data_IF_913376536861
#
_entry.id   IF_913376536861
#
_cell.length_a   1.000
_cell.length_b   1.000
_cell.length_c   1.000
_cell.angle_alpha   90.00
_cell.angle_beta   90.00
_cell.angle_gamma   90.00
#
_symmetry.space_group_name_H-M   'P 1'
#
loop_
_entity.id
_entity.type
_entity.pdbx_description
1 polymer ?
#
# COMPACT_ATOMS: atom_id res chain seq x y z
N UNK A 1 21.34 -27.06 -7.18
CA UNK A 1 20.70 -26.79 -8.37
C UNK A 1 21.31 -26.67 -9.38
N UNK A 2 21.28 -26.98 -10.47
CA UNK A 2 22.32 -26.27 -11.64
C UNK A 2 20.95 -25.92 -12.43
N UNK A 3 21.62 -24.17 -12.30
CA UNK A 3 20.81 -23.11 -13.34
C UNK A 3 21.31 -23.44 -14.35
N UNK A 4 21.03 -23.28 -15.72
CA UNK A 4 21.35 -23.51 -17.44
C UNK A 4 20.73 -22.21 -17.71
N UNK A 5 21.66 -21.25 -17.33
CA UNK A 5 21.74 -20.14 -17.73
C UNK A 5 22.41 -19.62 -19.21
N UNK A 6 21.34 -19.22 -20.10
CA UNK A 6 21.67 -18.99 -21.73
C UNK A 6 21.85 -17.65 -22.23
N UNK A 7 22.62 -16.77 -23.18
CA UNK A 7 22.47 -15.76 -23.23
C UNK A 7 21.89 -15.82 -24.65
N UNK A 8 20.43 -15.06 -24.93
CA UNK A 8 20.06 -15.05 -26.18
C UNK A 8 20.25 -13.61 -27.01
N UNK A 9 20.58 -13.35 -27.77
CA UNK A 9 20.45 -12.41 -28.61
C UNK A 9 19.43 -12.04 -29.35
N UNK A 10 18.21 -10.92 -29.32
CA UNK A 10 17.47 -10.74 -29.97
C UNK A 10 17.60 -9.30 -30.83
N UNK A 11 17.08 -9.43 -32.48
CA UNK A 11 17.63 -8.36 -33.14
C UNK A 11 16.44 -6.77 -32.89
N UNK A 12 17.35 -6.26 -33.31
CA UNK A 12 16.57 -4.71 -32.14
C UNK A 12 16.45 -3.84 -33.56
N UNK A 13 17.14 -3.61 -34.48
CA UNK A 13 17.44 -2.91 -35.66
C UNK A 13 18.80 -2.53 -36.40
N UNK A 14 18.92 -2.71 -37.80
CA UNK A 14 19.16 -2.63 -38.55
C UNK A 14 20.26 -1.66 -39.47
N UNK A 15 20.94 -1.32 -39.72
CA UNK A 15 21.34 -0.35 -41.00
C UNK A 15 22.41 -0.67 -41.32
N UNK A 16 22.80 -0.04 -42.69
CA UNK A 16 23.73 -0.27 -43.56
C UNK A 16 24.79 0.94 -43.53
N UNK A 17 25.51 0.81 -43.92
CA UNK A 17 27.36 1.82 -43.70
C UNK A 17 27.57 1.96 -45.30
N UNK A 18 26.82 3.02 -45.24
CA UNK A 18 27.31 3.48 -46.96
C UNK A 18 28.68 3.94 -47.02
N UNK A 19 29.41 3.44 -48.43
CA UNK A 19 30.25 4.19 -48.89
C UNK A 19 32.09 3.44 -48.38
N UNK A 20 31.53 2.12 -47.32
CA UNK A 20 32.55 1.64 -46.51
C UNK A 20 32.58 -0.07 -47.51
N UNK A 21 33.85 -0.26 -47.66
CA UNK A 21 34.62 -1.58 -48.86
C UNK A 21 34.35 -2.62 -47.16
N UNK A 22 33.88 -4.01 -47.85
CA UNK A 22 34.01 -5.12 -47.27
C UNK A 22 35.63 -5.29 -47.29
N UNK A 23 36.36 -5.76 -45.54
CA UNK A 23 37.92 -6.18 -45.93
C UNK A 23 38.04 -7.68 -46.40
N UNK A 24 37.27 -8.51 -46.46
CA UNK A 24 37.42 -9.51 -47.29
C UNK A 24 36.84 -9.74 -48.67
N UNK A 25 35.76 -9.08 -49.39
CA UNK A 25 35.04 -9.61 -50.61
C UNK A 25 35.70 -7.88 -51.39
N UNK A 26 35.92 -6.97 -50.86
CA UNK A 26 35.95 -5.82 -51.60
C UNK A 26 34.50 -5.04 -52.14
N UNK A 27 33.43 -5.51 -51.67
CA UNK A 27 32.60 -4.53 -52.52
C UNK A 27 31.79 -3.78 -51.61
N UNK A 28 31.47 -2.42 -51.90
CA UNK A 28 31.11 -1.30 -51.13
C UNK A 28 29.51 -1.71 -50.32
N UNK A 29 29.10 -0.66 -49.46
CA UNK A 29 27.66 -0.54 -49.19
C UNK A 29 27.18 -2.17 -49.37
N UNK A 30 28.40 -2.82 -48.66
CA UNK A 30 27.60 -4.16 -48.28
C UNK A 30 27.69 -4.42 -47.15
N UNK A 31 28.05 -3.36 -46.25
CA UNK A 31 28.79 -3.65 -44.85
C UNK A 31 27.38 -3.45 -43.64
N UNK A 32 26.15 -4.33 -43.13
CA UNK A 32 24.99 -3.76 -41.76
C UNK A 32 25.54 -3.74 -40.49
N UNK A 33 25.12 -2.54 -39.91
CA UNK A 33 25.00 -2.78 -38.48
C UNK A 33 23.87 -3.31 -38.06
N UNK A 34 24.39 -4.71 -36.92
CA UNK A 34 22.95 -4.81 -36.26
C UNK A 34 22.92 -4.91 -34.71
N UNK A 35 21.90 -4.10 -33.75
CA UNK A 35 22.11 -3.82 -32.70
C UNK A 35 21.22 -5.09 -32.01
N UNK A 36 21.56 -5.29 -31.58
CA UNK A 36 21.06 -6.73 -30.53
C UNK A 36 21.01 -6.10 -29.08
N UNK A 37 19.69 -7.03 -28.53
CA UNK A 37 19.58 -6.73 -27.09
C UNK A 37 20.16 -8.43 -26.32
N UNK A 38 20.60 -8.11 -25.69
CA UNK A 38 21.38 -9.68 -24.50
C UNK A 38 19.72 -9.68 -23.68
N UNK A 39 19.40 -11.22 -23.42
CA UNK A 39 18.65 -10.99 -22.45
C UNK A 39 19.23 -12.60 -22.04
N UNK A 40 19.31 -12.82 -20.41
CA UNK A 40 19.62 -13.86 -19.45
C UNK A 40 18.16 -14.49 -19.85
N UNK A 41 18.02 -15.90 -20.20
CA UNK A 41 16.96 -17.01 -20.64
C UNK A 41 17.38 -17.76 -19.60
N UNK A 42 16.89 -17.08 -18.46
CA UNK A 42 16.43 -18.16 -16.61
C UNK A 42 15.26 -18.41 -16.49
N UNK A 43 14.42 -18.91 -17.53
CA UNK A 43 13.01 -19.21 -17.14
C UNK A 43 11.67 -18.32 -17.34
N UNK A 44 12.14 -16.80 -17.41
CA UNK A 44 11.45 -15.83 -17.90
C UNK A 44 12.59 -14.62 -18.48
N UNK A 45 12.15 -13.82 -19.62
CA UNK A 45 13.27 -13.25 -20.43
C UNK A 45 13.02 -11.49 -19.58
N UNK A 46 13.35 -11.69 -17.96
CA UNK A 46 13.15 -10.15 -17.86
C UNK A 46 14.44 -9.32 -17.58
N UNK A 47 15.70 -10.13 -17.64
CA UNK A 47 16.94 -9.48 -17.33
C UNK A 47 17.20 -9.09 -18.83
N UNK A 48 17.57 -8.11 -19.42
CA UNK A 48 18.26 -7.05 -20.16
C UNK A 48 19.49 -7.06 -19.76
N UNK A 49 20.34 -7.78 -20.26
CA UNK A 49 21.70 -7.59 -19.81
C UNK A 49 22.87 -6.59 -20.59
N UNK A 50 21.90 -5.99 -21.78
CA UNK A 50 22.33 -4.62 -22.10
C UNK A 50 22.46 -4.52 -23.43
N UNK A 51 22.99 -3.65 -24.73
CA UNK A 51 23.44 -4.12 -25.96
C UNK A 51 24.56 -4.72 -26.66
N UNK A 52 24.38 -5.72 -27.37
CA UNK A 52 25.33 -5.69 -28.32
C UNK A 52 25.06 -5.10 -29.61
N UNK A 53 26.13 -5.02 -30.84
CA UNK A 53 26.24 -4.86 -31.70
C UNK A 53 27.01 -5.50 -32.79
N UNK A 54 26.61 -6.33 -34.15
CA UNK A 54 26.94 -7.38 -34.81
C UNK A 54 27.58 -6.19 -35.80
N UNK A 55 28.48 -6.57 -36.63
CA UNK A 55 28.59 -5.82 -37.98
C UNK A 55 28.93 -7.13 -39.12
N UNK A 56 28.60 -7.02 -39.88
CA UNK A 56 28.93 -8.23 -40.90
C UNK A 56 28.73 -7.43 -42.27
N UNK A 57 29.11 -8.46 -43.27
CA UNK A 57 29.34 -8.10 -44.48
C UNK A 57 27.62 -8.86 -45.17
N UNK A 58 26.42 -8.15 -46.24
CA UNK A 58 25.51 -8.98 -46.37
C UNK A 58 25.94 -9.56 -47.88
N UNK A 59 27.32 -9.36 -48.18
CA UNK A 59 27.52 -9.78 -49.24
C UNK A 59 28.49 -11.54 -49.79
N UNK A 60 28.75 -11.47 -48.46
CA UNK A 60 30.16 -12.37 -48.22
C UNK A 60 29.91 -13.45 -46.88
N UNK A 61 28.58 -13.24 -45.89
CA UNK A 61 28.21 -13.57 -44.68
C UNK A 61 29.50 -13.11 -43.35
N UNK A 62 30.85 -12.46 -43.99
CA UNK A 62 31.84 -12.06 -43.11
C UNK A 62 31.39 -11.29 -41.80
N UNK A 63 31.19 -12.15 -40.46
CA UNK A 63 31.29 -11.19 -39.52
C UNK A 63 32.68 -10.72 -38.63
N UNK A 64 32.54 -9.10 -39.24
CA UNK A 64 33.61 -8.38 -38.84
C UNK A 64 34.11 -8.45 -37.18
N UNK A 65 32.46 -7.68 -36.43
CA UNK A 65 32.22 -7.80 -35.43
C UNK A 65 31.26 -8.69 -34.67
N UNK A 66 31.32 -9.61 -33.80
CA UNK A 66 30.66 -10.97 -33.40
C UNK A 66 30.20 -10.27 -32.24
N UNK A 67 28.53 -10.24 -31.63
CA UNK A 67 27.75 -9.62 -31.19
C UNK A 67 28.13 -10.53 -29.48
N UNK A 68 28.84 -11.61 -29.42
CA UNK A 68 28.95 -12.30 -28.78
C UNK A 68 30.16 -11.84 -27.76
N UNK A 69 31.47 -11.50 -28.65
CA UNK A 69 32.64 -11.18 -28.43
C UNK A 69 32.89 -10.63 -26.62
N UNK A 70 34.04 -10.70 -25.95
CA UNK A 70 33.87 -9.90 -24.65
C UNK A 70 34.17 -8.45 -24.80
N UNK A 71 33.89 -7.63 -24.02
CA UNK A 71 33.92 -6.21 -24.06
C UNK A 71 35.86 -5.76 -24.09
N UNK A 72 36.76 -6.91 -23.99
CA UNK A 72 37.91 -6.29 -23.94
C UNK A 72 38.73 -6.91 -25.40
N UNK A 73 37.95 -7.47 -26.31
CA UNK A 73 38.27 -7.75 -27.81
C UNK A 73 38.09 -6.84 -28.70
N UNK A 74 38.64 -5.32 -28.36
CA UNK A 74 38.67 -4.49 -28.59
C UNK A 74 39.56 -4.59 -30.31
N UNK A 75 38.99 -5.37 -31.19
CA UNK A 75 39.50 -4.34 -32.82
C UNK A 75 39.63 -3.21 -32.90
N UNK A 76 40.54 -2.79 -34.13
CA UNK A 76 40.68 -1.83 -34.62
C UNK A 76 39.62 -1.99 -35.92
N UNK A 77 38.57 -0.96 -35.53
CA UNK A 77 37.65 -0.88 -36.47
C UNK A 77 37.68 0.64 -37.19
N UNK A 78 37.40 0.96 -38.81
CA UNK A 78 37.26 2.32 -39.28
C UNK A 78 36.44 2.52 -38.33
N UNK A 79 36.60 3.89 -38.79
CA UNK A 79 36.08 5.39 -38.65
C UNK A 79 34.54 5.57 -38.65
N UNK A 80 34.11 5.09 -39.82
CA UNK A 80 32.62 5.03 -40.27
C UNK A 80 32.06 3.62 -39.77
N UNK A 81 32.85 2.46 -39.11
CA UNK A 81 31.79 1.41 -38.71
C UNK A 81 31.92 2.00 -36.84
N UNK A 82 32.86 2.46 -36.66
CA UNK A 82 32.98 3.08 -35.53
C UNK A 82 31.24 4.24 -35.23
N UNK A 83 31.60 5.35 -35.80
CA UNK A 83 30.42 5.95 -35.87
C UNK A 83 28.94 5.40 -36.48
N UNK A 84 28.90 4.15 -37.60
CA UNK A 84 27.25 3.49 -37.40
C UNK A 84 27.06 2.82 -35.99
N UNK A 85 27.99 2.48 -35.53
CA UNK A 85 27.58 1.39 -33.97
C UNK A 85 27.13 2.92 -32.60
N UNK A 86 27.68 3.91 -33.01
CA UNK A 86 27.30 5.02 -32.07
C UNK A 86 25.76 5.24 -32.35
N UNK A 87 25.83 6.10 -33.56
CA UNK A 87 24.48 5.96 -34.27
C UNK A 87 23.29 5.81 -34.14
N UNK A 88 23.29 3.93 -34.34
CA UNK A 88 22.11 3.19 -34.29
C UNK A 88 22.30 2.73 -32.31
N UNK A 89 23.08 3.06 -31.62
CA UNK A 89 23.17 2.81 -29.82
C UNK A 89 22.53 3.98 -29.53
N UNK A 90 22.81 5.32 -30.09
CA UNK A 90 22.18 6.67 -29.36
C UNK A 90 20.66 6.40 -30.26
N UNK A 91 20.18 6.32 -31.03
CA UNK A 91 18.59 6.94 -31.45
C UNK A 91 18.01 5.63 -31.50
N UNK A 92 18.32 4.15 -31.26
CA UNK A 92 17.22 3.52 -30.04
C UNK A 92 17.28 3.89 -28.53
N UNK A 93 16.04 4.77 -28.51
CA UNK A 93 16.16 4.45 -26.68
C UNK A 93 15.44 3.51 -26.04
N UNK A 94 15.70 3.57 -24.62
CA UNK A 94 14.53 2.38 -24.31
C UNK A 94 13.56 2.80 -23.88
N UNK A 95 12.37 1.50 -23.93
CA UNK A 95 11.58 2.46 -23.75
C UNK A 95 11.05 2.19 -21.73
N UNK A 96 10.56 3.08 -21.36
CA UNK A 96 10.74 3.36 -19.51
C UNK A 96 9.94 2.18 -19.11
N UNK A 97 9.19 1.29 -19.80
CA UNK A 97 8.54 -0.07 -19.15
C UNK A 97 9.97 -0.86 -18.86
N UNK A 98 11.07 -1.14 -19.46
CA UNK A 98 12.36 -1.67 -19.30
C UNK A 98 13.11 -1.57 -18.27
N UNK A 99 12.82 -0.12 -17.66
CA UNK A 99 13.48 0.79 -16.25
C UNK A 99 12.47 -0.04 -14.86
N UNK A 100 11.41 -0.93 -15.34
CA UNK A 100 11.18 -1.16 -14.12
C UNK A 100 11.81 -2.80 -13.86
N UNK A 101 12.48 -2.62 -13.51
CA UNK A 101 13.66 -4.01 -13.20
C UNK A 101 12.78 -5.01 -11.68
N UNK A 102 12.69 -6.43 -12.34
CA UNK A 102 12.17 -7.33 -11.61
C UNK A 102 12.57 -6.93 -9.92
N UNK A 103 13.95 -6.08 -9.64
CA UNK A 103 14.02 -6.40 -8.05
C UNK A 103 12.95 -4.71 -7.52
N UNK A 104 12.21 -3.95 -8.28
CA UNK A 104 11.49 -2.86 -8.32
C UNK A 104 9.88 -3.15 -7.75
N UNK A 105 9.84 -4.74 -8.68
CA UNK A 105 8.69 -5.44 -7.61
C UNK A 105 9.26 -6.03 -6.58
N UNK A 106 9.78 -6.77 -6.91
CA UNK A 106 10.25 -6.90 -5.27
C UNK A 106 10.07 -6.32 -4.52
N UNK A 107 10.83 -5.31 -4.25
CA UNK A 107 10.57 -4.01 -3.02
C UNK A 107 9.38 -3.51 -2.81
N UNK A 108 8.60 -3.30 -4.01
CA UNK A 108 7.08 -2.89 -3.82
C UNK A 108 6.09 -3.77 -3.01
N UNK A 109 6.54 -5.49 -3.23
CA UNK A 109 6.04 -5.99 -2.36
C UNK A 109 6.34 -6.61 -1.40
N UNK A 110 7.81 -6.40 -1.00
CA UNK A 110 8.30 -6.75 0.45
C UNK A 110 7.33 -5.11 1.20
N UNK A 111 7.58 -3.78 0.68
CA UNK A 111 7.02 -3.11 0.93
C UNK A 111 5.47 -3.00 1.66
N UNK A 112 4.60 -3.63 0.81
CA UNK A 112 3.36 -3.93 1.23
C UNK A 112 3.22 -5.00 2.36
N UNK A 113 3.84 -5.84 1.85
CA UNK A 113 3.90 -6.91 3.04
C UNK A 113 4.05 -6.97 3.98
N UNK A 114 5.84 -5.66 4.76
CA UNK A 114 5.89 -5.80 5.88
C UNK A 114 4.84 -4.34 6.76
N UNK A 115 4.09 -3.41 5.48
CA UNK A 115 3.35 -2.64 6.04
C UNK A 115 2.13 -3.48 6.50
N UNK A 116 1.76 -4.44 6.13
CA UNK A 116 0.79 -5.58 6.46
C UNK A 116 0.76 -5.98 7.71
N UNK A 117 1.97 -6.55 7.93
CA UNK A 117 2.53 -7.01 9.58
C UNK A 117 2.18 -6.48 10.26
N UNK A 118 2.89 -5.23 10.06
CA UNK A 118 3.22 -3.78 11.01
C UNK A 118 1.58 -3.55 11.37
N UNK A 119 1.04 -2.82 10.73
CA UNK A 119 -0.64 -3.01 10.65
C UNK A 119 -1.56 -3.96 11.81
N UNK A 120 -1.15 -5.36 11.59
CA UNK A 120 -1.48 -6.67 12.18
C UNK A 120 -1.67 -6.68 13.74
N UNK A 121 -0.16 -6.76 14.41
CA UNK A 121 0.32 -5.96 15.06
C UNK A 121 -0.32 -4.76 16.11
N UNK A 122 -0.54 -3.78 15.13
CA UNK A 122 -1.03 -2.74 16.02
C UNK A 122 -2.16 -2.92 16.31
N UNK A 123 -3.11 -3.60 15.34
CA UNK A 123 -4.80 -4.14 15.28
C UNK A 123 -4.83 -5.22 16.62
N UNK A 124 -3.85 -6.20 16.90
CA UNK A 124 -3.81 -7.02 17.66
C UNK A 124 -3.55 -6.48 18.88
N UNK A 125 -2.89 -5.62 19.54
CA UNK A 125 -2.32 -4.95 20.60
C UNK A 125 -3.55 -3.80 20.97
N UNK A 126 -4.42 -3.24 19.98
CA UNK A 126 -5.40 -2.23 20.15
C UNK A 126 -6.50 -3.71 20.75
N UNK A 127 -6.57 -4.41 20.26
CA UNK A 127 -7.77 -5.24 20.32
C UNK A 127 -7.60 -5.88 22.05
N UNK A 128 -6.33 -6.60 22.23
CA UNK A 128 -6.28 -7.14 23.74
C UNK A 128 -6.62 -6.14 24.61
N UNK A 129 -6.10 -4.99 24.24
CA UNK A 129 -6.39 -3.62 25.08
C UNK A 129 -7.57 -3.72 25.51
N UNK A 130 -8.73 -3.46 24.72
CA UNK A 130 -9.94 -3.45 24.48
C UNK A 130 -11.06 -4.55 25.43
N UNK A 131 -10.36 -6.00 25.31
CA UNK A 131 -10.80 -6.52 25.85
C UNK A 131 -10.63 -6.61 27.47
N UNK A 132 -9.56 -6.36 27.76
CA UNK A 132 -8.96 -6.28 29.24
C UNK A 132 -10.00 -4.59 29.81
N UNK A 133 -10.10 -4.15 29.23
CA UNK A 133 -10.91 -2.75 29.59
C UNK A 133 -12.18 -3.20 29.87
N UNK A 134 -12.97 -3.99 29.00
CA UNK A 134 -13.80 -4.81 28.80
C UNK A 134 -14.40 -5.53 30.27
N UNK A 135 -13.12 -6.61 30.09
CA UNK A 135 -13.29 -7.62 31.84
C UNK A 135 -13.19 -6.82 33.03
N UNK A 136 -12.67 -5.71 32.72
CA UNK A 136 -12.57 -4.62 33.91
C UNK A 136 -12.88 -3.45 34.17
N UNK A 137 -14.23 -3.11 34.18
CA UNK A 137 -15.02 -2.18 33.99
C UNK A 137 -14.69 -1.12 35.22
N UNK A 138 -14.73 -0.10 35.31
CA UNK A 138 -14.17 1.15 36.34
C UNK A 138 -15.55 1.99 36.04
N UNK A 139 -15.84 2.63 37.33
CA UNK A 139 -16.57 4.37 37.26
C UNK A 139 -15.51 5.07 37.25
N UNK A 140 -16.48 5.97 35.75
CA UNK A 140 -15.97 6.64 35.33
C UNK A 140 -15.44 6.42 33.46
N UNK A 141 -15.37 5.55 33.67
CA UNK A 141 -14.78 4.97 31.75
C UNK A 141 -16.10 5.64 30.64
N UNK A 142 -15.61 5.73 29.72
CA UNK A 142 -16.22 5.89 28.93
C UNK A 142 -16.26 5.53 27.67
N UNK A 143 -17.22 4.71 27.30
CA UNK A 143 -17.55 4.00 26.06
C UNK A 143 -18.20 4.63 24.67
N UNK A 144 -17.76 4.24 23.39
CA UNK A 144 -19.03 4.54 22.08
C UNK A 144 -19.64 3.65 21.86
N UNK A 145 -20.96 3.23 21.87
CA UNK A 145 -22.07 2.76 21.63
C UNK A 145 -22.76 2.70 20.11
N UNK A 146 -22.73 1.79 19.23
CA UNK A 146 -23.72 1.28 18.60
C UNK A 146 -25.22 1.22 19.05
N UNK A 147 -25.54 1.84 19.19
CA UNK A 147 -26.95 1.58 20.44
C UNK A 147 -28.08 1.61 19.33
N UNK A 148 -29.44 0.65 19.63
CA UNK A 148 -30.80 0.85 19.13
C UNK A 148 -31.66 1.73 19.82
N UNK A 149 -32.34 2.64 18.72
CA UNK A 149 -32.94 3.68 19.13
C UNK A 149 -34.46 3.44 19.73
N UNK A 150 -34.69 2.58 19.89
CA UNK A 150 -36.04 1.96 21.45
C UNK A 150 -35.50 1.74 22.50
N UNK A 151 -34.08 1.86 22.74
CA UNK A 151 -33.55 2.01 23.75
C UNK A 151 -33.29 3.32 24.64
N UNK A 152 -32.71 4.17 23.64
CA UNK A 152 -32.73 5.45 24.17
C UNK A 152 -33.45 6.20 24.17
N UNK A 153 -34.74 5.98 23.34
CA UNK A 153 -35.93 6.89 22.71
C UNK A 153 -35.87 7.70 22.23
N UNK A 154 -34.98 7.59 21.33
CA UNK A 154 -34.68 8.70 20.39
C UNK A 154 -35.10 8.30 18.89
N UNK A 155 -36.71 9.28 18.73
CA UNK A 155 -37.45 8.93 17.65
C UNK A 155 -36.85 9.24 15.76
N UNK A 156 -36.07 7.71 15.57
CA UNK A 156 -35.70 7.81 14.06
C UNK A 156 -36.86 6.94 13.37
N UNK A 157 -36.39 7.19 11.74
CA UNK A 157 -36.93 6.45 10.74
C UNK A 157 -36.68 4.85 10.42
N UNK A 158 -37.28 3.99 11.10
CA UNK A 158 -36.46 2.81 10.52
C UNK A 158 -35.30 2.18 11.45
N UNK A 159 -34.63 0.58 11.43
CA UNK A 159 -34.02 0.04 12.27
C UNK A 159 -32.39 0.55 11.82
N UNK A 160 -32.41 2.13 12.18
CA UNK A 160 -30.69 2.59 12.00
C UNK A 160 -30.88 2.90 13.36
N UNK A 161 -29.15 2.60 13.75
CA UNK A 161 -28.12 2.62 14.36
C UNK A 161 -28.11 3.62 15.09
N UNK A 162 -28.18 4.15 16.90
CA UNK A 162 -27.48 5.90 17.14
C UNK A 162 -26.11 5.45 17.87
N UNK A 163 -25.46 6.35 17.15
CA UNK A 163 -23.57 6.08 17.58
C UNK A 163 -23.27 7.54 18.47
N UNK A 164 -23.05 7.20 20.11
CA UNK A 164 -22.85 7.97 21.13
C UNK A 164 -22.07 7.61 22.44
N UNK A 165 -21.77 8.52 23.24
CA UNK A 165 -20.93 7.81 24.49
C UNK A 165 -22.02 7.69 24.97
N UNK A 166 -21.13 6.59 26.12
CA UNK A 166 -21.81 5.94 27.41
C UNK A 166 -21.09 6.01 28.47
N UNK A 167 -20.78 7.43 29.71
CA UNK A 167 -20.09 6.85 30.77
C UNK A 167 -20.67 5.95 32.18
N UNK A 168 -19.75 4.97 32.28
CA UNK A 168 -19.99 4.53 33.95
C UNK A 168 -20.43 5.04 34.70
N UNK A 169 -21.58 5.14 35.60
CA UNK A 169 -21.85 5.93 36.78
C UNK A 169 -21.67 5.26 37.99
N UNK A 170 -22.21 3.76 37.93
CA UNK A 170 -21.96 3.08 39.27
C UNK A 170 -21.95 1.75 39.14
N UNK A 171 -21.18 0.77 39.57
CA UNK A 171 -21.18 -0.71 38.95
C UNK A 171 -21.82 -1.09 40.39
N UNK A 172 -23.16 -2.08 40.74
CA UNK A 172 -23.38 -2.70 41.69
C UNK A 172 -23.60 -4.61 41.34
N UNK A 173 -22.19 -5.29 41.72
CA UNK A 173 -22.45 -6.55 41.50
C UNK A 173 -22.46 -6.24 39.28
N UNK A 174 -23.22 -7.70 38.98
CA UNK A 174 -23.63 -7.85 37.73
C UNK A 174 -24.36 -6.82 36.93
N UNK A 175 -24.61 -5.11 37.51
CA UNK A 175 -25.61 -4.33 37.08
C UNK A 175 -24.24 -3.11 36.98
N UNK A 176 -24.52 -2.38 35.76
CA UNK A 176 -23.51 -1.40 35.31
C UNK A 176 -24.76 -0.18 35.23
N UNK A 177 -24.76 1.29 36.09
CA UNK A 177 -25.28 1.68 35.34
C UNK A 177 -24.39 3.28 34.79
N UNK A 178 -25.00 3.07 33.89
CA UNK A 178 -24.69 4.11 32.49
C UNK A 178 -25.48 5.04 32.19
N UNK A 179 -25.00 6.13 32.12
CA UNK A 179 -25.49 7.30 31.36
C UNK A 179 -25.14 7.88 29.56
N UNK A 180 -25.64 8.19 28.78
CA UNK A 180 -25.63 8.37 27.24
C UNK A 180 -25.20 9.81 27.02
N UNK A 181 -24.53 10.35 26.44
CA UNK A 181 -24.19 11.82 26.11
C UNK A 181 -25.16 12.32 25.55
N UNK A 182 -25.32 13.48 25.57
CA UNK A 182 -26.68 14.47 25.33
C UNK A 182 -26.05 14.64 23.77
N UNK A 183 -25.64 14.62 22.63
CA UNK A 183 -24.70 14.57 21.67
C UNK A 183 -25.27 13.28 20.99
N UNK A 184 -24.90 12.73 20.30
CA UNK A 184 -25.65 11.74 19.08
C UNK A 184 -25.46 11.80 17.47
N UNK A 185 -25.02 10.81 16.96
CA UNK A 185 -24.70 10.99 15.56
C UNK A 185 -26.18 9.83 15.07
N UNK A 186 -27.03 10.51 14.49
CA UNK A 186 -28.49 9.28 13.55
C UNK A 186 -27.86 9.19 11.96
N UNK A 187 -27.64 7.76 11.79
CA UNK A 187 -27.50 7.31 10.36
C UNK A 187 -26.11 6.82 10.51
N UNK A 188 -25.24 8.10 10.03
CA UNK A 188 -23.64 8.09 9.69
C UNK A 188 -23.01 7.75 10.10
N UNK A 189 -23.28 7.24 11.36
CA UNK A 189 -22.04 7.41 12.32
C UNK A 189 -21.55 9.09 12.66
N UNK A 190 -20.20 9.18 13.63
CA UNK A 190 -19.51 10.02 13.92
C UNK A 190 -18.07 9.02 13.03
N UNK A 191 -17.20 10.32 12.25
CA UNK A 191 -16.20 9.86 11.38
C UNK A 191 -15.07 9.86 12.63
N UNK A 192 -13.80 8.95 12.80
CA UNK A 192 -13.49 9.21 14.20
C UNK A 192 -12.75 11.03 14.11
N UNK A 193 -12.60 11.77 13.39
CA UNK A 193 -12.59 13.48 14.21
C UNK A 193 -13.66 13.67 14.98
N UNK A 194 -14.80 13.47 14.35
CA UNK A 194 -15.98 13.48 15.09
C UNK A 194 -16.00 13.20 16.54
N UNK A 195 -15.87 12.11 16.81
CA UNK A 195 -15.68 11.41 17.86
C UNK A 195 -14.74 12.10 18.88
N UNK A 196 -13.70 12.54 18.20
CA UNK A 196 -12.49 13.73 19.28
C UNK A 196 -13.22 14.85 19.46
N UNK A 197 -14.38 15.42 18.64
CA UNK A 197 -14.98 16.39 19.21
C UNK A 197 -16.28 16.71 20.05
N UNK A 198 -16.37 15.46 20.42
CA UNK A 198 -17.60 15.08 21.36
C UNK A 198 -16.90 15.60 22.87
N UNK A 199 -17.92 16.50 23.67
CA UNK A 199 -18.27 16.48 25.30
C UNK A 199 -17.71 15.17 25.97
N UNK A 200 -16.57 15.20 26.66
CA UNK A 200 -16.62 14.01 27.43
C UNK A 200 -16.68 14.38 29.02
N UNK A 201 -16.64 15.60 29.46
CA UNK A 201 -17.01 15.99 30.64
C UNK A 201 -18.61 15.74 31.39
N UNK A 202 -18.85 15.62 32.77
CA UNK A 202 -19.67 15.64 33.56
C UNK A 202 -20.79 16.11 33.08
N UNK A 203 -20.85 16.94 32.76
CA UNK A 203 -22.36 17.77 32.20
C UNK A 203 -22.60 17.92 30.78
N UNK A 204 -21.88 16.81 29.76
CA UNK A 204 -22.12 16.54 28.65
C UNK A 204 -22.94 15.12 28.10
N UNK A 205 -23.34 14.54 29.21
CA UNK A 205 -24.55 13.52 30.06
C UNK A 205 -24.93 13.56 30.34
N UNK A 206 -26.29 12.94 30.16
CA UNK A 206 -27.68 12.79 30.51
C UNK A 206 -27.74 12.41 31.78
N UNK A 207 -28.99 13.10 32.71
CA UNK A 207 -29.12 12.28 33.86
C UNK A 207 -29.86 11.17 33.98
N UNK A 208 -29.95 10.87 32.51
CA UNK A 208 -31.24 9.20 32.33
C UNK A 208 -29.85 8.00 32.58
N UNK A 209 -30.25 7.35 33.79
CA UNK A 209 -29.29 5.98 33.98
C UNK A 209 -30.27 4.84 33.26
N UNK A 210 -29.09 4.29 32.44
CA UNK A 210 -29.47 3.13 31.74
C UNK A 210 -28.93 2.21 32.76
N UNK A 211 -29.93 0.94 33.29
CA UNK A 211 -29.13 -0.47 33.88
C UNK A 211 -28.79 -1.41 33.10
N UNK A 212 -27.73 -1.75 32.74
CA UNK A 212 -27.37 -2.98 31.84
C UNK A 212 -26.23 -4.26 33.08
N UNK A 213 -26.95 -5.26 32.74
CA UNK A 213 -26.11 -6.33 32.37
C UNK A 213 -24.49 -7.01 32.25
N UNK A 214 -23.66 -6.82 33.07
CA UNK A 214 -22.08 -6.80 32.81
C UNK A 214 -22.37 -8.38 31.47
N UNK A 215 -22.77 -9.18 32.31
CA UNK A 215 -22.75 -10.76 31.84
C UNK A 215 -23.64 -10.71 30.68
N UNK A 216 -24.49 -9.39 30.30
CA UNK A 216 -25.27 -9.62 28.89
C UNK A 216 -24.78 -8.08 28.12
N UNK A 217 -22.99 -7.77 28.61
CA UNK A 217 -22.75 -6.79 28.06
C UNK A 217 -21.43 -7.49 26.90
N UNK A 218 -20.83 -8.56 28.07
CA UNK A 218 -19.70 -9.75 27.69
C UNK A 218 -20.38 -10.98 26.81
N UNK A 219 -21.63 -11.22 26.60
CA UNK A 219 -22.04 -12.59 25.67
C UNK A 219 -22.71 -12.02 24.68
N UNK A 220 -21.27 -12.31 23.99
CA UNK A 220 -20.86 -12.25 22.15
C UNK A 220 -21.84 -12.74 21.22
N UNK A 221 -22.91 -13.40 21.94
CA UNK A 221 -23.30 -14.43 20.85
C UNK A 221 -24.99 -13.95 20.48
N UNK A 222 -25.20 -12.59 21.35
CA UNK A 222 -26.49 -12.04 20.94
C UNK A 222 -26.60 -11.25 20.51
N UNK A 223 -27.59 -10.65 19.58
CA UNK A 223 -27.72 -9.37 18.38
C UNK A 223 -27.45 -8.04 19.47
N UNK A 224 -26.80 -7.19 19.54
CA UNK A 224 -26.00 -6.11 20.49
C UNK A 224 -25.10 -5.42 19.96
N UNK A 225 -25.44 -3.96 20.70
CA UNK A 225 -24.76 -2.64 20.63
C UNK A 225 -23.46 -2.71 20.13
N UNK A 226 -22.58 -2.35 19.44
CA UNK A 226 -21.03 -2.55 19.81
C UNK A 226 -20.31 -1.53 20.48
N UNK A 227 -19.53 -2.09 21.44
CA UNK A 227 -19.42 -0.68 22.40
C UNK A 227 -17.86 -0.73 22.24
N UNK A 228 -17.28 0.52 21.94
CA UNK A 228 -16.13 0.82 21.52
C UNK A 228 -15.27 2.06 22.70
N UNK A 229 -14.05 1.86 23.61
CA UNK A 229 -13.79 3.17 24.07
C UNK A 229 -12.98 4.14 23.73
N UNK A 230 -11.86 4.75 24.21
CA UNK A 230 -11.32 6.34 23.40
C UNK A 230 -9.88 7.14 23.85
N UNK A 231 -9.38 7.50 23.34
CA UNK A 231 -7.74 8.27 23.60
C UNK A 231 -7.71 9.30 23.70
N UNK A 232 -7.18 10.17 24.29
CA UNK A 232 -6.58 11.46 24.57
C UNK A 232 -5.12 11.64 24.29
N UNK A 233 -4.36 10.63 25.03
CA UNK A 233 -2.68 10.93 24.68
C UNK A 233 -2.35 11.26 23.89
N UNK A 234 -2.44 10.79 22.62
CA UNK A 234 -2.13 11.23 20.84
C UNK A 234 -2.41 12.60 20.77
N UNK A 235 -3.75 13.44 21.09
CA UNK A 235 -4.41 14.86 20.69
C UNK A 235 -2.89 15.88 21.01
N UNK A 236 -2.17 15.31 22.02
CA UNK A 236 -1.61 16.39 23.09
C UNK A 236 0.02 16.41 22.22
N UNK A 237 -0.09 15.15 21.64
CA UNK A 237 1.67 14.82 21.15
C UNK A 237 1.60 15.76 19.64
N UNK A 238 0.24 15.32 18.83
CA UNK A 238 -0.08 15.59 17.34
C UNK A 238 -0.46 17.55 17.34
N UNK A 239 -0.94 18.08 17.96
CA UNK A 239 -1.43 19.16 18.67
C UNK A 239 0.20 20.42 19.43
N UNK A 240 0.74 19.83 19.58
CA UNK A 240 2.60 19.94 19.34
C UNK A 240 3.35 20.01 18.32
N UNK A 241 2.88 19.40 17.21
CA UNK A 241 3.29 19.18 15.92
C UNK A 241 2.60 19.56 14.93
N UNK A 242 1.29 19.85 15.23
CA UNK A 242 0.45 20.38 13.40
C UNK A 242 0.40 21.81 13.81
N UNK A 243 1.47 22.57 14.05
CA UNK A 243 1.18 23.91 13.41
C UNK A 243 1.71 23.96 11.93
N UNK A 244 0.70 23.39 11.02
CA UNK A 244 0.86 23.46 9.49
C UNK A 244 0.15 22.20 8.77
N UNK A 245 -0.65 23.04 8.26
CA UNK A 245 -1.21 22.85 6.15
C UNK A 245 -2.93 22.08 6.63
N UNK A 246 -3.70 22.55 6.48
CA UNK A 246 -5.36 22.38 6.20
C UNK A 246 -5.51 21.72 5.00
N UNK A 247 -6.66 20.85 4.95
CA UNK A 247 -7.00 20.66 3.93
C UNK A 247 -6.57 19.30 2.68
N UNK A 248 -6.82 18.22 2.84
CA UNK A 248 -7.31 17.43 1.82
C UNK A 248 -8.58 16.35 2.10
N UNK A 249 -9.83 16.49 1.68
CA UNK A 249 -11.01 15.91 1.56
C UNK A 249 -11.22 14.82 0.56
N UNK A 250 -11.17 13.16 0.71
CA UNK A 250 -12.11 12.77 -0.49
C UNK A 250 -12.58 11.64 -0.02
N UNK A 251 -13.82 11.92 -0.58
CA UNK A 251 -15.20 10.55 -0.10
C UNK A 251 -14.72 9.11 -0.62
N UNK A 252 -14.36 8.16 0.35
CA UNK A 252 -15.04 7.09 -0.04
C UNK A 252 -15.67 6.11 0.35
N UNK A 253 -16.68 5.36 0.26
CA UNK A 253 -17.22 3.85 0.26
C UNK A 253 -18.22 3.79 0.92
N UNK A 254 -19.44 3.03 0.15
CA UNK A 254 -20.57 2.40 1.42
C UNK A 254 -20.03 1.52 2.07
N UNK A 255 -20.25 1.53 3.84
CA UNK A 255 -20.07 0.53 4.55
C UNK A 255 -20.95 -0.41 4.28
N UNK A 256 -20.12 -1.72 3.36
CA UNK A 256 -20.27 -3.33 3.76
C UNK A 256 -20.57 -3.93 4.79
N UNK A 257 -21.06 -4.61 4.97
CA UNK A 257 -20.94 -5.84 6.63
C UNK A 257 -20.01 -6.55 6.15
N UNK A 258 -18.65 -6.08 6.96
CA UNK A 258 -17.65 -7.11 6.97
C UNK A 258 -16.53 -5.91 7.54
N UNK A 259 -16.19 -6.87 8.97
CA UNK A 259 -14.83 -6.74 10.14
C UNK A 259 -14.53 -5.05 10.27
N UNK A 260 -15.08 -4.15 10.33
CA UNK A 260 -14.96 -2.71 10.89
C UNK A 260 -14.03 -3.16 11.98
N UNK A 261 -12.86 -2.07 11.76
CA UNK A 261 -11.66 -2.33 12.73
C UNK A 261 -12.00 -1.20 13.95
N UNK A 262 -11.29 -1.53 15.12
CA UNK A 262 -11.45 -0.83 16.53
C UNK A 262 -10.29 -0.67 17.29
N UNK A 263 -10.35 1.09 17.13
CA UNK A 263 -9.23 1.06 17.98
C UNK A 263 -9.83 2.39 19.03
N UNK A 264 -8.84 2.61 20.18
CA UNK A 264 -9.85 2.35 20.94
C UNK A 264 -8.53 3.16 22.89
N UNK A 265 -8.58 3.83 23.42
CA UNK A 265 -7.87 3.77 25.23
C UNK A 265 -8.14 5.04 25.92
N UNK A 266 -9.18 5.61 26.69
CA UNK A 266 -9.31 6.37 27.65
C UNK A 266 -9.76 5.77 29.63
N UNK A 267 -8.36 6.20 30.57
CA UNK A 267 -8.78 5.89 31.76
C UNK A 267 -8.17 7.63 31.80
N UNK A 268 -8.60 8.27 33.38
CA UNK A 268 -8.47 9.38 33.46
C UNK A 268 -7.00 9.18 34.56
#
# INVERSE_FOLDING_TARGET
MIYYYQIKHTPLTAKLIPNEECPVCGKKNSLEVVLYMRYLRSLVPFFGMGRATEVYCTSCDHVIKDPSAPFYAKKNYSPAIIEAIKNIRTNHKRTWWQLIYPWTVCWAILGIATYGLINQEIKKKNTLNNEEFLEHPMVGDIYKVAIYPQFTGIKTVGKQQVLTLFKLKQINGDTLSMVCNKEHAINYGYEESDWENLSRNDDAFETRIYKISFKKLMDTISERPIWQYYNKTTLDSIRKNSRGNAAVSQYIGQLHRSGGEVNIIERP
#
